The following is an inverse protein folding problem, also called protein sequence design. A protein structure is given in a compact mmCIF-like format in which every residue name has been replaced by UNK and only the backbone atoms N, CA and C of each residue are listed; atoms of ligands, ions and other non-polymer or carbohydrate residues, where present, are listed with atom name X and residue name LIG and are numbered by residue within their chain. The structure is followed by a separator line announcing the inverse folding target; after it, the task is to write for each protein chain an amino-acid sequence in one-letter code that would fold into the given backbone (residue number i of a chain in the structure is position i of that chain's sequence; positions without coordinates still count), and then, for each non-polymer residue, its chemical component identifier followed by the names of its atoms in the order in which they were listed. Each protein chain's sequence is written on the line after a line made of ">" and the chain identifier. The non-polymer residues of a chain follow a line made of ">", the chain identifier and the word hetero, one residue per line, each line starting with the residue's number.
data_IF_597818837282
#
_entry.id   IF_597818837282
#
_cell.length_a   1.000
_cell.length_b   1.000
_cell.length_c   1.000
_cell.angle_alpha   90.00
_cell.angle_beta   90.00
_cell.angle_gamma   90.00
#
_symmetry.space_group_name_H-M   'P 1'
#
loop_
_entity.id
_entity.type
_entity.pdbx_description
1 polymer ?
#
# COMPACT_ATOMS: atom_id res chain seq x y z
N UNK A 1 9.96 -5.74 -17.53
CA UNK A 1 10.01 -6.92 -17.90
C UNK A 1 8.42 -6.84 -18.63
N UNK A 2 7.87 -7.35 -19.60
CA UNK A 2 6.68 -7.94 -19.53
C UNK A 2 5.92 -9.22 -19.49
N UNK A 3 4.73 -9.25 -19.23
CA UNK A 3 4.04 -10.65 -18.67
C UNK A 3 3.48 -11.07 -19.65
N UNK A 4 2.52 -12.32 -19.04
CA UNK A 4 1.96 -12.85 -20.56
C UNK A 4 0.65 -12.28 -21.05
N UNK A 5 0.32 -10.71 -20.51
CA UNK A 5 -0.76 -10.18 -21.09
C UNK A 5 -0.23 -8.58 -21.59
N UNK A 6 1.13 -8.67 -22.02
CA UNK A 6 2.18 -7.55 -22.49
C UNK A 6 1.58 -6.38 -21.28
N UNK A 7 1.27 -6.27 -19.99
CA UNK A 7 1.58 -5.44 -19.10
C UNK A 7 3.09 -5.33 -18.56
N UNK A 8 3.57 -4.53 -18.62
CA UNK A 8 4.77 -3.75 -18.12
C UNK A 8 5.38 -4.14 -16.63
N UNK A 9 5.73 -4.76 -15.85
CA UNK A 9 5.92 -5.13 -14.45
C UNK A 9 6.89 -4.59 -14.14
N UNK A 10 6.73 -3.05 -13.19
CA UNK A 10 8.22 -2.41 -12.77
C UNK A 10 7.97 -1.93 -11.69
N UNK A 11 7.16 -2.54 -10.60
CA UNK A 11 6.23 -1.83 -9.61
C UNK A 11 6.80 -3.10 -8.55
N UNK A 12 7.24 -3.13 -7.30
CA UNK A 12 7.19 -3.96 -6.17
C UNK A 12 6.51 -3.69 -5.19
N UNK A 13 6.08 -3.89 -4.26
CA UNK A 13 5.06 -3.73 -2.74
C UNK A 13 5.89 -4.67 -2.26
N UNK A 14 6.69 -4.14 -1.30
CA UNK A 14 7.36 -5.47 -0.23
C UNK A 14 6.55 -4.88 1.21
N UNK A 15 6.04 -6.18 1.80
CA UNK A 15 6.10 -6.31 3.42
C UNK A 15 7.28 -6.38 3.57
N UNK A 16 8.06 -6.08 4.60
CA UNK A 16 9.10 -6.08 5.78
C UNK A 16 8.78 -6.50 6.95
N UNK A 17 7.43 -6.39 7.30
CA UNK A 17 7.35 -6.81 8.66
C UNK A 17 5.87 -7.16 8.70
N UNK A 18 4.99 -8.18 9.46
CA UNK A 18 3.86 -8.31 9.92
C UNK A 18 3.52 -7.76 10.91
N UNK A 19 4.45 -7.29 12.10
CA UNK A 19 3.98 -6.15 13.16
C UNK A 19 3.63 -4.97 12.93
N UNK A 20 2.62 -4.54 13.83
CA UNK A 20 1.81 -3.51 13.66
C UNK A 20 1.60 -2.33 14.60
N UNK A 21 1.77 -1.55 15.55
CA UNK A 21 1.04 -0.91 16.55
C UNK A 21 0.10 -0.44 16.38
N UNK A 22 -1.05 -1.00 15.67
CA UNK A 22 -2.19 -0.02 15.45
C UNK A 22 -3.21 -1.70 15.26
N UNK A 23 -4.07 -2.11 15.27
CA UNK A 23 -5.15 -2.90 15.45
C UNK A 23 -6.19 -2.78 14.75
N UNK A 24 -6.24 -2.11 13.90
CA UNK A 24 -7.66 -1.53 13.16
C UNK A 24 -8.28 -2.31 12.70
N UNK A 25 -9.82 -2.23 12.98
CA UNK A 25 -11.06 -2.91 13.20
C UNK A 25 -11.32 -4.07 11.84
N UNK A 26 -10.73 -3.40 10.36
CA UNK A 26 -10.81 -3.63 9.22
C UNK A 26 -9.86 -4.70 8.58
N UNK A 27 -8.55 -4.38 9.17
CA UNK A 27 -6.98 -4.57 9.10
C UNK A 27 -7.00 -6.00 9.49
N UNK A 28 -7.31 -6.23 11.31
CA UNK A 28 -6.73 -6.87 12.01
C UNK A 28 -7.84 -8.12 12.38
N UNK A 29 -7.52 -9.32 12.68
CA UNK A 29 -8.79 -10.77 12.74
C UNK A 29 -8.96 -9.86 13.90
N UNK A 30 -10.17 -10.11 14.54
CA UNK A 30 -10.69 -10.25 15.94
C UNK A 30 -9.82 -10.83 17.12
N UNK A 31 -9.43 -12.25 16.90
CA UNK A 31 -9.00 -13.41 17.69
C UNK A 31 -7.39 -12.93 17.29
N UNK A 32 -7.50 -11.96 17.36
CA UNK A 32 -5.27 -11.54 17.07
C UNK A 32 -4.75 -12.21 15.74
N UNK A 33 -3.31 -11.82 15.89
CA UNK A 33 -2.75 -12.78 14.75
C UNK A 33 -1.09 -13.24 15.48
N UNK A 34 -0.91 -14.27 14.71
CA UNK A 34 0.45 -14.85 15.41
C UNK A 34 1.20 -14.67 14.43
N UNK A 35 1.92 -13.74 14.74
CA UNK A 35 3.22 -12.52 14.15
C UNK A 35 4.17 -13.88 13.57
N UNK A 36 5.31 -13.59 12.69
CA UNK A 36 5.94 -14.43 12.62
C UNK A 36 7.70 -13.93 13.55
N UNK A 37 8.37 -15.31 13.26
CA UNK A 37 9.25 -14.96 14.82
C UNK A 37 10.73 -14.17 13.56
N UNK A 38 11.38 -13.41 14.34
CA UNK A 38 12.32 -12.90 13.01
C UNK A 38 13.09 -13.74 12.10
N UNK A 39 13.66 -14.89 12.68
CA UNK A 39 14.24 -15.72 11.50
C UNK A 39 13.09 -16.24 10.26
N UNK A 40 11.67 -15.78 10.93
CA UNK A 40 10.59 -16.42 9.24
C UNK A 40 10.74 -15.22 8.62
N UNK A 41 11.18 -14.21 8.93
CA UNK A 41 11.17 -12.84 7.57
C UNK A 41 12.34 -12.68 7.09
N UNK A 42 12.01 -11.91 5.97
CA UNK A 42 13.94 -11.50 5.21
C UNK A 42 14.44 -10.53 6.06
N UNK A 43 15.20 -10.80 5.88
CA UNK A 43 16.85 -9.98 6.32
C UNK A 43 17.10 -8.63 5.46
N UNK A 44 17.24 -7.57 5.95
CA UNK A 44 17.98 -6.17 4.99
C UNK A 44 18.80 -7.20 3.85
N UNK A 45 19.33 -7.62 3.51
CA UNK A 45 20.16 -7.97 2.78
C UNK A 45 19.57 -8.93 2.15
N UNK A 46 18.64 -10.28 2.12
CA UNK A 46 17.84 -10.64 1.14
C UNK A 46 17.08 -10.02 0.53
N UNK A 47 16.39 -8.80 1.17
CA UNK A 47 15.53 -8.04 0.39
C UNK A 47 16.71 -7.16 -0.39
N UNK A 48 17.74 -6.62 -0.29
CA UNK A 48 18.33 -5.66 -0.97
C UNK A 48 19.22 -6.47 -2.33
N UNK A 49 19.23 -8.07 -2.04
CA UNK A 49 19.42 -8.39 -2.89
C UNK A 49 18.76 -9.51 -4.31
N UNK A 50 17.19 -9.21 -3.53
CA UNK A 50 15.59 -9.53 -4.47
C UNK A 50 15.86 -8.35 -5.23
N UNK A 51 15.62 -6.96 -4.45
CA UNK A 51 15.75 -6.10 -5.41
C UNK A 51 16.84 -5.75 -6.58
N UNK A 52 18.05 -5.54 -6.41
CA UNK A 52 19.16 -5.98 -7.40
C UNK A 52 18.60 -6.84 -8.69
N UNK A 53 18.68 -8.21 -8.51
CA UNK A 53 17.87 -9.08 -8.93
C UNK A 53 16.83 -8.52 -10.03
N UNK A 54 15.79 -8.13 -9.65
CA UNK A 54 14.56 -7.63 -10.47
C UNK A 54 14.76 -6.36 -11.01
N UNK A 55 15.70 -5.66 -10.00
CA UNK A 55 16.03 -4.26 -11.27
C UNK A 55 16.33 -4.59 -13.02
N UNK A 56 17.55 -5.54 -12.50
CA UNK A 56 18.07 -6.11 -14.28
C UNK A 56 16.87 -6.49 -15.10
N UNK A 57 15.82 -6.45 -14.48
CA UNK A 57 14.71 -6.92 -16.02
C UNK A 57 13.48 -5.62 -15.46
N UNK A 58 13.94 -4.71 -15.07
CA UNK A 58 13.49 -3.48 -15.07
C UNK A 58 12.17 -2.69 -14.23
N UNK A 59 12.98 -2.96 -13.16
CA UNK A 59 11.63 -2.86 -11.53
C UNK A 59 12.78 -1.44 -11.97
N UNK A 60 11.62 -0.16 -11.41
CA UNK A 60 11.79 1.13 -11.19
C UNK A 60 11.36 1.79 -9.64
N UNK A 61 10.11 0.96 -9.14
CA UNK A 61 8.98 1.67 -8.23
C UNK A 61 9.98 0.44 -7.11
N UNK A 62 9.78 1.15 -5.82
CA UNK A 62 9.42 -0.23 -4.58
C UNK A 62 8.55 0.42 -3.93
N UNK A 63 7.57 0.04 -3.27
CA UNK A 63 7.55 0.67 -2.04
C UNK A 63 7.20 -0.47 -0.80
N UNK A 64 7.91 -0.06 0.31
CA UNK A 64 7.62 -0.21 1.68
C UNK A 64 6.88 -0.35 2.21
N UNK A 65 6.17 -1.75 3.01
CA UNK A 65 4.88 -1.74 3.31
C UNK A 65 5.07 -2.52 4.48
N UNK A 66 4.40 -2.88 5.38
CA UNK A 66 4.07 -4.17 6.46
C UNK A 66 2.77 -4.53 7.14
N UNK A 67 3.00 -4.97 8.19
CA UNK A 67 2.22 -4.18 8.95
C UNK A 67 2.65 -2.73 8.98
N UNK A 68 3.29 -2.55 10.08
CA UNK A 68 3.84 -1.27 9.84
C UNK A 68 5.29 -0.81 9.65
N UNK A 69 5.51 -0.41 9.18
CA UNK A 69 7.09 -0.57 8.58
C UNK A 69 8.03 -0.15 9.38
N UNK A 70 7.50 1.18 9.86
CA UNK A 70 8.32 1.85 10.98
C UNK A 70 8.37 1.19 12.09
N UNK A 71 8.32 0.14 12.31
CA UNK A 71 8.53 -0.87 13.26
C UNK A 71 9.54 -1.48 13.40
N UNK A 72 10.12 -1.78 12.13
CA UNK A 72 10.75 -2.83 11.52
C UNK A 72 12.72 -1.77 12.22
N UNK A 73 13.11 -2.52 13.10
CA UNK A 73 14.40 -1.55 13.58
C UNK A 73 15.27 -0.79 13.13
N UNK A 74 16.05 -1.12 11.92
CA UNK A 74 17.02 -0.56 11.09
C UNK A 74 15.94 -0.19 9.14
N UNK A 75 15.36 0.40 9.47
CA UNK A 75 14.34 1.20 8.75
C UNK A 75 15.20 2.47 7.56
N UNK A 76 15.89 2.85 8.48
CA UNK A 76 16.47 4.02 7.71
C UNK A 76 17.82 3.14 7.09
N UNK A 77 18.60 2.67 8.02
CA UNK A 77 19.41 1.80 6.89
C UNK A 77 18.81 0.75 5.76
N UNK A 78 18.15 0.41 5.69
CA UNK A 78 17.33 -0.80 4.95
C UNK A 78 16.64 0.23 3.27
N UNK A 79 16.22 1.61 3.88
CA UNK A 79 15.68 2.81 3.04
C UNK A 79 17.18 3.14 2.20
N UNK A 80 18.48 3.41 2.94
CA UNK A 80 19.55 3.38 2.28
C UNK A 80 20.07 2.73 1.42
N UNK A 81 20.06 1.22 1.78
CA UNK A 81 20.55 -0.06 0.89
C UNK A 81 19.36 -0.24 -0.40
N UNK A 82 18.18 0.21 -0.03
CA UNK A 82 17.63 -0.44 -1.34
C UNK A 82 17.66 0.89 -2.26
N UNK A 83 17.68 2.29 -1.88
CA UNK A 83 18.11 3.81 -2.75
C UNK A 83 19.19 3.30 -3.85
N UNK A 84 20.65 2.68 -2.90
CA UNK A 84 21.59 2.60 -3.66
C UNK A 84 21.51 1.05 -4.58
N UNK A 85 21.06 0.49 -4.53
CA UNK A 85 20.56 -0.19 -5.75
C UNK A 85 19.99 0.44 -6.89
N UNK A 86 19.93 2.04 -7.57
CA UNK A 86 19.53 3.07 -8.29
C UNK A 86 17.72 2.80 -8.57
N UNK A 87 16.75 2.23 -7.44
CA UNK A 87 15.15 2.41 -7.28
C UNK A 87 15.28 3.57 -7.98
N UNK A 88 14.61 4.15 -8.93
CA UNK A 88 13.87 5.67 -8.82
C UNK A 88 13.00 6.14 -8.33
N UNK A 89 11.90 5.46 -7.94
CA UNK A 89 11.18 5.71 -7.21
C UNK A 89 10.38 4.72 -5.67
N UNK A 90 11.04 5.37 -4.60
CA UNK A 90 11.20 4.71 -3.43
C UNK A 90 10.13 5.50 -2.38
N UNK A 91 9.14 4.33 -2.16
CA UNK A 91 7.69 5.09 -1.28
C UNK A 91 7.86 4.54 -0.02
N UNK A 92 7.08 4.45 1.05
CA UNK A 92 6.59 4.05 2.47
C UNK A 92 4.83 4.27 1.96
N UNK A 93 4.33 3.64 3.07
CA UNK A 93 3.22 3.47 3.32
C UNK A 93 3.32 2.94 4.43
N UNK A 94 2.47 4.21 5.72
CA UNK A 94 2.74 3.98 7.61
C UNK A 94 1.13 4.35 7.61
N UNK A 95 0.89 4.05 8.72
CA UNK A 95 0.31 4.17 9.77
C UNK A 95 0.32 5.90 10.11
N UNK A 96 1.55 6.15 10.09
CA UNK A 96 1.80 7.73 10.69
C UNK A 96 2.26 7.84 12.20
N UNK A 97 2.01 6.74 12.94
CA UNK A 97 2.16 7.23 14.52
C UNK A 97 3.64 7.69 14.92
N UNK A 98 4.60 7.01 13.80
CA UNK A 98 5.74 7.32 14.60
C UNK A 98 6.72 8.31 13.44
N UNK A 99 6.01 8.35 12.71
CA UNK A 99 6.43 8.91 11.66
C UNK A 99 7.32 10.60 11.53
N UNK A 100 6.97 11.29 12.21
CA UNK A 100 7.25 12.57 13.04
C UNK A 100 8.68 12.54 13.04
N UNK A 101 8.77 11.64 14.41
CA UNK A 101 10.21 11.00 14.78
C UNK A 101 11.65 11.20 13.75
N UNK A 102 11.09 10.51 12.19
CA UNK A 102 12.47 9.94 11.53
C UNK A 102 11.88 10.33 9.99
N UNK A 103 10.78 11.00 9.85
CA UNK A 103 10.90 11.66 8.83
C UNK A 103 12.14 12.30 7.56
N UNK A 104 13.24 13.25 8.59
CA UNK A 104 13.72 13.75 8.27
C UNK A 104 15.13 12.63 7.70
N UNK A 105 15.60 11.73 8.49
CA UNK A 105 16.66 10.42 8.43
C UNK A 105 15.82 9.85 7.40
N UNK A 106 14.33 9.61 7.18
CA UNK A 106 14.33 8.87 5.34
C UNK A 106 13.92 9.36 4.61
N UNK A 107 13.98 10.57 4.65
CA UNK A 107 14.54 11.79 3.29
C UNK A 107 15.74 11.46 3.34
N UNK A 108 16.48 11.84 4.06
CA UNK A 108 18.06 11.54 3.97
C UNK A 108 18.59 10.02 3.76
N UNK A 109 18.57 9.50 3.86
CA UNK A 109 17.96 7.95 3.24
C UNK A 109 17.62 7.40 1.67
N UNK A 110 17.22 8.77 1.36
CA UNK A 110 16.96 8.52 -0.51
C UNK A 110 15.33 8.08 -0.51
N UNK A 111 14.69 7.99 0.61
CA UNK A 111 13.01 7.98 0.60
C UNK A 111 12.69 9.00 -0.83
N UNK A 112 11.60 8.57 -1.54
CA UNK A 112 10.97 9.98 -2.40
C UNK A 112 9.83 10.72 -1.64
N UNK A 113 8.81 9.81 -0.80
CA UNK A 113 7.46 10.00 -0.84
C UNK A 113 6.91 9.31 0.57
N UNK A 114 6.24 9.56 1.04
CA UNK A 114 5.00 8.78 1.59
C UNK A 114 3.62 8.57 1.22
N UNK A 115 2.87 7.45 2.08
CA UNK A 115 1.39 7.15 2.00
C UNK A 115 0.93 7.16 3.35
N UNK A 116 0.39 8.34 4.19
CA UNK A 116 -0.19 7.83 5.32
C UNK A 116 -1.49 7.56 5.16
N UNK A 117 -1.82 6.29 5.96
CA UNK A 117 -3.02 5.52 6.46
C UNK A 117 -4.15 6.68 7.25
N UNK A 118 -5.16 7.09 6.80
CA UNK A 118 -5.36 8.02 7.89
C UNK A 118 -7.60 7.48 7.36
N UNK A 119 -7.85 6.92 8.04
CA UNK A 119 -9.44 6.48 7.66
C UNK A 119 -10.36 7.77 8.06
N UNK A 120 -10.41 8.53 9.14
CA UNK A 120 -11.24 9.79 9.72
C UNK A 120 -10.22 10.95 10.08
N UNK A 121 -10.75 11.71 10.44
CA UNK A 121 -10.39 13.48 10.59
C UNK A 121 -10.35 13.57 12.09
N UNK A 122 -11.67 12.73 12.71
CA UNK A 122 -12.45 12.87 14.09
C UNK A 122 -11.61 12.27 15.32
N UNK A 123 -11.23 12.71 15.98
CA UNK A 123 -10.55 11.78 17.30
C UNK A 123 -10.77 10.78 17.71
N UNK A 124 -12.05 10.42 18.57
CA UNK A 124 -12.45 9.92 18.84
C UNK A 124 -12.81 8.68 18.25
N UNK A 125 -13.52 9.17 16.71
CA UNK A 125 -13.25 7.95 15.54
C UNK A 125 -12.21 7.00 15.41
N UNK A 126 -11.13 7.78 15.25
CA UNK A 126 -9.71 7.33 15.27
C UNK A 126 -9.06 6.35 16.27
N UNK A 127 -9.29 7.01 17.09
CA UNK A 127 -9.41 5.49 18.51
C UNK A 127 -9.97 4.61 18.34
N UNK A 128 -11.40 4.62 18.05
CA UNK A 128 -12.24 3.36 17.57
C UNK A 128 -11.77 2.72 16.95
N UNK A 129 -11.55 3.18 15.30
CA UNK A 129 -11.08 2.51 13.92
C UNK A 129 -10.06 1.83 14.37
N UNK A 130 -8.63 1.77 14.80
CA UNK A 130 -7.65 1.72 14.91
C UNK A 130 -7.72 1.14 16.44
N UNK A 131 -8.60 1.09 17.57
CA UNK A 131 -7.97 0.36 18.84
C UNK A 131 -7.15 0.67 19.45
N UNK A 132 -7.09 2.13 19.56
CA UNK A 132 -6.60 2.92 20.53
C UNK A 132 -5.15 3.91 19.71
N UNK A 133 -5.64 4.54 18.91
CA UNK A 133 -4.07 5.19 17.99
C UNK A 133 -4.55 6.54 18.44
N UNK A 134 -3.60 7.12 18.62
CA UNK A 134 -3.89 9.13 18.57
C UNK A 134 -3.71 9.54 17.18
N UNK A 135 -4.75 10.47 16.72
CA UNK A 135 -4.70 11.06 15.59
C UNK A 135 -4.04 12.12 15.05
N UNK A 136 -3.20 12.60 16.61
CA UNK A 136 -2.55 13.77 16.75
C UNK A 136 -1.02 13.74 16.46
N UNK A 137 -0.34 12.56 16.84
CA UNK A 137 0.68 11.89 15.94
C UNK A 137 0.75 11.63 14.75
N UNK A 138 -0.56 11.42 13.95
CA UNK A 138 -0.72 11.46 12.36
C UNK A 138 -0.88 12.49 12.03
N UNK A 139 -1.43 13.69 12.54
CA UNK A 139 -1.40 15.03 11.89
C UNK A 139 -0.18 15.23 12.21
N UNK A 140 0.71 15.57 13.09
CA UNK A 140 1.73 15.98 13.08
C UNK A 140 2.98 15.06 12.09
N UNK A 141 2.45 14.01 11.76
CA UNK A 141 3.68 13.11 10.79
C UNK A 141 3.15 13.55 9.11
N UNK A 142 2.15 14.24 9.36
CA UNK A 142 1.95 14.80 8.00
C UNK A 142 2.80 15.96 7.77
N UNK A 143 2.53 16.96 8.57
CA UNK A 143 3.56 18.15 8.50
C UNK A 143 5.10 18.04 8.81
N UNK A 144 5.54 16.63 9.29
CA UNK A 144 6.82 16.54 9.34
C UNK A 144 7.28 15.93 7.71
N UNK A 145 6.35 15.20 7.16
CA UNK A 145 6.64 14.25 5.97
C UNK A 145 6.49 15.90 4.92
N UNK A 146 6.21 16.72 5.23
CA UNK A 146 6.20 18.39 4.01
C UNK A 146 7.30 18.82 4.26
N UNK A 147 7.81 19.36 5.83
CA UNK A 147 8.99 19.46 5.99
C UNK A 147 10.11 18.82 5.94
N UNK A 148 9.69 17.87 6.15
CA UNK A 148 11.27 17.25 5.12
C UNK A 148 11.34 16.51 3.70
N UNK A 149 10.63 17.25 2.87
CA UNK A 149 10.31 17.07 1.82
C UNK A 149 9.68 15.97 0.93
N UNK A 150 8.87 14.68 1.52
CA UNK A 150 8.49 13.53 1.63
C UNK A 150 7.00 13.71 0.57
N UNK A 151 6.85 14.87 -0.32
CA UNK A 151 6.10 15.20 -1.07
C UNK A 151 5.76 14.60 -2.82
N UNK A 152 4.90 14.64 -2.81
CA UNK A 152 3.88 15.08 -2.30
C UNK A 152 2.85 13.82 -1.54
N UNK A 153 2.33 14.52 -0.47
CA UNK A 153 1.82 13.18 0.88
C UNK A 153 1.02 12.97 0.32
N UNK A 154 0.51 11.91 0.53
CA UNK A 154 -0.62 10.87 -0.01
C UNK A 154 -1.52 10.21 1.23
N UNK A 155 -2.66 10.80 1.39
CA UNK A 155 -3.59 10.63 2.18
C UNK A 155 -4.27 9.50 1.70
N UNK A 156 -4.20 8.12 2.56
CA UNK A 156 -5.17 6.87 1.51
C UNK A 156 -5.92 6.77 2.66
N UNK A 157 -7.66 6.96 2.25
CA UNK A 157 -8.86 6.88 3.48
C UNK A 157 -9.50 5.51 2.73
N UNK A 158 -10.68 4.46 3.45
CA UNK A 158 -11.35 3.80 2.98
C UNK A 158 -12.27 3.95 3.69
N UNK A 159 -13.14 4.59 2.92
CA UNK A 159 -14.67 4.75 2.96
C UNK A 159 -15.67 3.55 3.50
N UNK A 160 -15.60 3.73 4.64
CA UNK A 160 -16.94 2.34 4.85
C UNK A 160 -17.88 2.53 5.36
N UNK A 161 -19.22 2.38 5.12
CA UNK A 161 -20.70 2.47 5.13
C UNK A 161 -20.89 2.23 6.59
N UNK A 162 -21.41 2.99 7.05
CA UNK A 162 -21.72 3.38 8.78
C UNK A 162 -20.61 3.18 10.07
N UNK A 163 -19.57 4.10 9.29
CA UNK A 163 -18.16 4.28 9.99
C UNK A 163 -17.82 5.35 9.56
N UNK A 164 -17.44 5.65 8.33
CA UNK A 164 -16.86 7.13 8.08
C UNK A 164 -17.45 7.46 6.55
N UNK A 165 -17.53 6.98 5.90
CA UNK A 165 -18.72 7.39 4.71
C UNK A 165 -19.38 8.78 4.61
N UNK A 166 -19.21 9.40 5.98
CA UNK A 166 -19.55 11.07 6.63
C UNK A 166 -18.87 11.83 6.35
N UNK A 167 -17.46 10.92 6.33
CA UNK A 167 -16.22 11.82 6.26
C UNK A 167 -15.69 12.43 4.83
N UNK A 168 -16.23 11.89 3.71
CA UNK A 168 -15.79 11.79 2.55
C UNK A 168 -15.50 13.47 1.83
N UNK A 169 -16.81 14.25 1.95
CA UNK A 169 -16.59 15.48 2.09
C UNK A 169 -15.64 16.48 2.34
N UNK A 170 -15.32 16.38 3.81
CA UNK A 170 -14.29 16.59 4.54
C UNK A 170 -12.89 16.35 4.72
N UNK A 171 -12.81 15.10 3.94
CA UNK A 171 -11.45 14.93 3.25
C UNK A 171 -11.10 15.22 1.93
N UNK A 172 -12.27 15.21 0.74
CA UNK A 172 -11.90 15.89 0.19
C UNK A 172 -11.85 17.78 -0.28
N UNK A 173 -11.83 18.53 1.04
CA UNK A 173 -12.37 19.57 1.16
C UNK A 173 -10.74 20.12 1.62
N UNK A 174 -10.13 19.10 2.35
CA UNK A 174 -8.55 19.52 1.98
C UNK A 174 -7.63 19.33 0.96
N UNK A 175 -8.36 19.25 -0.19
CA UNK A 175 -7.36 19.35 -1.05
C UNK A 175 -7.30 21.11 -1.37
N UNK A 176 -8.19 21.56 -1.46
CA UNK A 176 -8.48 23.23 -0.94
C UNK A 176 -7.31 23.80 -0.93
N UNK A 177 -7.20 23.57 0.76
CA UNK A 177 -6.27 24.33 1.06
C UNK A 177 -4.70 23.51 1.28
N UNK A 178 -4.49 22.50 1.08
CA UNK A 178 -3.11 21.46 1.10
C UNK A 178 -2.83 20.92 -0.22
N UNK A 179 -1.75 20.87 -0.32
CA UNK A 179 -1.24 19.95 -2.21
C UNK A 179 -1.27 18.77 -1.59
N UNK A 180 -2.15 18.05 -0.86
CA UNK A 180 -2.47 16.42 -0.72
C UNK A 180 -2.99 15.74 -2.03
N UNK A 181 -2.42 14.70 -1.81
CA UNK A 181 -3.53 13.54 -2.70
C UNK A 181 -4.21 12.42 -1.93
N UNK A 182 -5.58 13.34 -1.84
CA UNK A 182 -6.40 11.96 -1.15
C UNK A 182 -6.96 11.28 -1.73
N UNK A 183 -6.53 9.83 -1.39
CA UNK A 183 -6.93 8.66 -1.82
C UNK A 183 -7.89 8.00 -1.56
N UNK A 184 -9.39 7.88 -2.07
CA UNK A 184 -10.28 7.05 -1.38
C UNK A 184 -9.90 5.51 -1.96
N UNK A 185 -9.89 4.77 -1.51
CA UNK A 185 -9.81 3.40 -1.55
C UNK A 185 -11.02 2.04 -1.63
N UNK A 186 -11.44 1.53 -2.30
CA UNK A 186 -12.93 0.87 -2.30
C UNK A 186 -12.87 -0.56 -0.93
N UNK A 187 -13.17 -0.08 -0.13
CA UNK A 187 -13.14 -1.05 0.84
C UNK A 187 -13.00 -2.60 0.30
N UNK A 188 -11.98 -3.70 0.51
CA UNK A 188 -11.98 -4.71 -0.23
C UNK A 188 -11.83 -5.67 0.97
N UNK A 189 -12.44 -6.79 0.59
CA UNK A 189 -12.28 -8.28 1.35
C UNK A 189 -10.87 -9.13 1.82
N UNK A 190 -10.33 -8.17 2.03
CA UNK A 190 -8.81 -8.19 2.45
C UNK A 190 -8.26 -8.81 3.68
N UNK A 191 -9.52 -9.20 4.41
CA UNK A 191 -9.31 -10.07 6.07
C UNK A 191 -9.96 -10.83 6.36
N UNK A 192 -10.03 -11.95 7.05
CA UNK A 192 -11.06 -12.57 7.44
C UNK A 192 -11.37 -12.05 8.68
N UNK A 193 -11.35 -10.80 9.19
CA UNK A 193 -12.26 -10.36 10.26
C UNK A 193 -13.90 -10.49 10.36
N UNK A 194 -14.10 -10.75 9.25
CA UNK A 194 -16.07 -10.69 9.38
C UNK A 194 -16.25 -9.32 8.96
N UNK A 195 -15.47 -8.35 8.85
CA UNK A 195 -16.43 -6.84 8.70
C UNK A 195 -17.00 -6.73 7.58
N UNK A 196 -15.95 -6.95 6.43
CA UNK A 196 -16.12 -6.75 5.17
C UNK A 196 -17.84 -7.18 4.94
N UNK A 197 -18.27 -6.42 4.24
CA UNK A 197 -20.14 -6.62 4.21
C UNK A 197 -20.29 -5.54 2.26
N UNK A 198 -20.86 -6.23 1.35
CA UNK A 198 -21.27 -5.66 0.25
C UNK A 198 -21.99 -4.30 0.71
N UNK A 199 -22.84 -4.31 1.52
CA UNK A 199 -23.61 -3.00 1.90
C UNK A 199 -22.76 -2.18 2.98
N UNK A 200 -21.58 -2.80 2.95
CA UNK A 200 -20.48 -1.85 4.27
C UNK A 200 -19.37 -0.95 3.04
N UNK A 201 -19.63 -1.29 1.45
CA UNK A 201 -18.71 -0.96 0.38
C UNK A 201 -19.45 0.86 -0.03
N UNK A 202 -18.63 1.00 0.00
CA UNK A 202 -18.79 2.71 -0.93
C UNK A 202 -18.13 2.73 -2.03
N UNK A 203 -18.83 2.64 -3.17
CA UNK A 203 -18.23 2.77 -4.56
C UNK A 203 -17.59 3.87 -5.19
N UNK A 204 -16.85 3.73 -6.23
CA UNK A 204 -16.34 4.93 -6.72
C UNK A 204 -17.38 5.64 -7.04
N UNK A 205 -18.31 5.94 -7.87
CA UNK A 205 -19.00 5.96 -8.56
C UNK A 205 -20.28 7.20 -7.29
N UNK A 206 -20.48 6.58 -6.09
CA UNK A 206 -20.70 7.52 -5.07
C UNK A 206 -19.81 8.12 -4.55
N UNK A 207 -18.61 7.99 -4.58
CA UNK A 207 -17.62 8.69 -3.85
C UNK A 207 -17.26 10.36 -5.09
N UNK A 208 -17.14 9.69 -6.32
CA UNK A 208 -17.57 11.09 -7.67
C UNK A 208 -18.72 11.58 -6.86
N UNK A 209 -19.99 11.23 -7.35
CA UNK A 209 -20.95 12.08 -6.76
C UNK A 209 -20.63 12.88 -5.86
N UNK A 210 -20.82 12.06 -4.21
CA UNK A 210 -20.27 13.32 -3.76
C UNK A 210 -19.30 14.18 -3.38
N UNK A 211 -17.84 14.38 -4.13
CA UNK A 211 -17.77 15.04 -3.94
C UNK A 211 -17.65 16.27 -4.88
N UNK A 212 -17.97 15.43 -6.56
CA UNK A 212 -18.72 16.77 -7.12
C UNK A 212 -19.56 17.75 -6.59
N UNK A 213 -20.23 17.79 -5.33
CA UNK A 213 -20.99 18.86 -4.77
C UNK A 213 -20.30 19.79 -3.93
N UNK A 214 -18.93 19.80 -4.06
CA UNK A 214 -18.03 20.66 -3.53
C UNK A 214 -17.77 21.36 -5.03
N UNK A 215 -17.62 21.00 -6.08
CA UNK A 215 -17.32 22.10 -7.11
C UNK A 215 -16.99 21.22 -8.24
N UNK A 216 -16.50 21.67 -9.56
CA UNK A 216 -16.33 20.39 -10.67
C UNK A 216 -14.87 20.10 -10.73
N UNK A 217 -14.78 18.38 -11.20
CA UNK A 217 -14.49 17.72 -10.98
C UNK A 217 -13.51 17.43 -12.34
N UNK A 218 -11.97 18.10 -12.68
CA UNK A 218 -11.46 17.53 -13.51
C UNK A 218 -10.47 16.59 -13.45
N UNK A 219 -10.06 15.47 -14.65
CA UNK A 219 -9.74 14.31 -14.57
C UNK A 219 -8.19 15.07 -14.76
N UNK A 220 -7.48 14.61 -14.01
CA UNK A 220 -6.30 14.71 -13.99
C UNK A 220 -5.04 13.63 -14.18
N UNK A 221 -4.33 13.62 -15.04
CA UNK A 221 -3.27 12.49 -15.75
C UNK A 221 -2.11 12.92 -14.46
N UNK A 222 -1.71 11.72 -13.83
CA UNK A 222 -0.09 11.56 -13.58
C UNK A 222 0.79 11.03 -15.01
N UNK A 223 1.87 11.35 -15.04
CA UNK A 223 2.98 10.80 -15.78
C UNK A 223 3.35 9.36 -15.08
N UNK A 224 2.50 8.35 -15.44
CA UNK A 224 2.94 7.30 -14.69
C UNK A 224 1.96 6.28 -14.82
N UNK A 225 1.74 5.04 -14.55
CA UNK A 225 0.87 4.27 -14.63
C UNK A 225 0.64 3.70 -13.24
N UNK A 226 -0.54 3.80 -12.60
CA UNK A 226 -0.64 3.82 -11.03
C UNK A 226 -2.51 3.22 -11.02
N UNK A 227 -2.74 2.61 -10.32
CA UNK A 227 -4.16 2.20 -9.64
C UNK A 227 -5.39 3.49 -9.46
N UNK A 228 -4.93 4.86 -9.36
CA UNK A 228 -5.34 5.79 -8.95
C UNK A 228 -6.69 6.33 -10.14
N UNK A 229 -7.49 6.23 -10.53
CA UNK A 229 -7.79 7.11 -11.31
C UNK A 229 -7.95 8.69 -10.34
N UNK A 230 -7.12 10.15 -11.33
CA UNK A 230 -7.50 11.08 -10.10
C UNK A 230 -8.22 12.12 -10.98
N UNK A 231 -8.56 13.22 -9.90
CA UNK A 231 -8.70 14.61 -9.84
C UNK A 231 -8.69 15.42 -9.64
N UNK A 232 -8.63 16.84 -10.01
CA UNK A 232 -8.94 17.97 -9.04
C UNK A 232 -10.31 18.89 -9.37
N UNK A 233 -10.45 19.22 -7.95
CA UNK A 233 -11.61 20.34 -7.80
C UNK A 233 -11.07 21.99 -8.17
N UNK A 234 -11.43 22.17 -9.21
CA UNK A 234 -11.70 23.67 -9.82
C UNK A 234 -11.68 24.39 -8.70
N UNK A 235 -10.09 25.10 -8.64
CA UNK A 235 -9.12 25.82 -7.51
C UNK A 235 -8.94 25.37 -6.88
N UNK A 236 -8.48 23.91 -6.42
CA UNK A 236 -7.80 23.16 -5.46
C UNK A 236 -6.22 22.47 -5.78
N UNK A 237 -5.63 23.27 -4.92
CA UNK A 237 -4.14 23.13 -4.78
C UNK A 237 -3.42 21.01 -4.88
N UNK A 238 -4.60 20.32 -4.24
CA UNK A 238 -4.46 19.02 -4.13
C UNK A 238 -4.97 18.16 -4.72
N UNK A 239 -4.88 16.72 -5.03
CA UNK A 239 -5.77 15.86 -5.90
C UNK A 239 -6.33 14.95 -5.25
N UNK A 240 -7.45 14.76 -5.84
CA UNK A 240 -8.82 13.49 -5.51
C UNK A 240 -7.95 12.60 -6.14
N UNK A 241 -7.55 11.13 -5.97
CA UNK A 241 -7.88 10.02 -6.16
C UNK A 241 -8.81 8.73 -5.98
N UNK A 242 -8.99 7.67 -7.22
CA UNK A 242 -10.05 6.88 -6.48
C UNK A 242 -9.40 5.56 -7.29
N UNK A 243 -9.44 4.69 -6.32
CA UNK A 243 -8.76 3.39 -6.70
C UNK A 243 -9.79 2.62 -6.03
N UNK A 244 -10.17 1.68 -6.97
CA UNK A 244 -11.47 0.70 -7.44
C UNK A 244 -10.81 -0.74 -8.10
N UNK A 245 -10.71 -1.65 -6.92
CA UNK A 245 -9.84 -2.97 -7.21
C UNK A 245 -11.05 -4.06 -7.65
N UNK A 246 -12.73 -3.37 -7.41
CA UNK A 246 -13.44 -4.16 -7.17
C UNK A 246 -14.59 -3.72 -8.81
N UNK A 247 -15.13 -2.14 -8.34
CA UNK A 247 -16.33 -2.03 -8.98
C UNK A 247 -15.42 -1.44 -10.24
N UNK A 248 -14.10 -1.22 -10.10
CA UNK A 248 -13.71 -0.80 -11.56
C UNK A 248 -12.23 -0.87 -11.96
N UNK A 249 -12.08 -1.89 -12.50
CA UNK A 249 -10.78 -2.83 -12.13
C UNK A 249 -9.71 -2.48 -13.31
N UNK A 250 -8.56 -2.01 -12.50
CA UNK A 250 -7.50 -1.66 -13.36
C UNK A 250 -6.04 -2.63 -13.48
N UNK A 251 -6.91 -4.05 -13.82
CA UNK A 251 -5.85 -5.08 -13.80
C UNK A 251 -5.88 -4.84 -15.17
N UNK A 252 -6.14 -4.61 -15.94
CA UNK A 252 -5.56 -4.65 -17.64
C UNK A 252 -4.20 -3.54 -17.57
N UNK A 253 -4.16 -3.07 -16.61
CA UNK A 253 -2.94 -2.18 -16.98
C UNK A 253 -1.78 -2.39 -15.59
N UNK A 254 -2.13 -3.80 -14.40
CA UNK A 254 -1.50 -3.71 -13.32
C UNK A 254 -0.15 -3.92 -13.44
N UNK A 255 1.04 -3.15 -12.94
CA UNK A 255 2.29 -3.45 -13.27
C UNK A 255 2.88 -4.07 -11.95
N UNK A 256 2.37 -4.15 -10.81
CA UNK A 256 2.72 -4.49 -10.06
C UNK A 256 3.21 -6.06 -9.65
N UNK A 257 3.89 -6.60 -8.85
CA UNK A 257 4.10 -7.66 -7.86
C UNK A 257 3.94 -7.25 -6.55
N UNK A 258 3.76 -8.55 -5.47
CA UNK A 258 4.14 -8.33 -3.87
C UNK A 258 5.29 -8.88 -3.74
N UNK A 259 6.39 -8.89 -2.55
CA UNK A 259 6.95 -9.33 -1.50
C UNK A 259 6.51 -9.29 -0.36
N UNK A 260 6.31 -10.79 0.01
CA UNK A 260 5.28 -10.93 1.54
C UNK A 260 6.86 -10.55 2.63
N UNK A 261 6.29 -10.38 3.77
CA UNK A 261 7.50 -10.50 4.68
C UNK A 261 7.97 -12.00 4.93
N UNK A 262 7.23 -12.82 4.77
CA UNK A 262 7.40 -14.46 4.70
C UNK A 262 8.30 -14.64 3.69
N UNK A 263 8.91 -14.17 2.68
CA UNK A 263 9.88 -14.09 1.65
C UNK A 263 9.48 -14.34 -0.01
N UNK A 264 7.97 -14.23 -0.16
CA UNK A 264 7.19 -15.34 -1.03
C UNK A 264 6.67 -14.34 -2.11
N UNK A 265 6.61 -14.25 -3.27
CA UNK A 265 6.11 -13.78 -4.52
C UNK A 265 4.80 -13.42 -4.99
N UNK A 266 3.82 -12.78 -4.41
CA UNK A 266 3.03 -12.65 -4.45
C UNK A 266 2.29 -12.22 -6.25
N UNK A 267 2.11 -12.84 -7.42
CA UNK A 267 1.89 -12.08 -8.61
C UNK A 267 0.53 -10.80 -8.07
N UNK A 268 -0.66 -11.58 -7.38
CA UNK A 268 -1.91 -10.54 -7.50
C UNK A 268 -2.24 -10.26 -5.88
N UNK A 269 -2.64 -8.99 -5.37
CA UNK A 269 -3.39 -9.42 -4.15
C UNK A 269 -4.15 -10.56 -3.39
N UNK A 270 -5.02 -10.19 -4.58
CA UNK A 270 -6.10 -11.70 -4.56
C UNK A 270 -5.57 -13.20 -5.13
N UNK A 271 -4.31 -12.91 -5.14
CA UNK A 271 -3.80 -14.65 -5.96
C UNK A 271 -3.60 -15.54 -4.93
N UNK A 272 -3.92 -17.00 -4.90
CA UNK A 272 -3.37 -18.09 -3.66
C UNK A 272 -1.96 -18.59 -4.56
N UNK A 273 -1.35 -18.31 -5.31
CA UNK A 273 -0.11 -18.92 -5.99
C UNK A 273 0.75 -17.56 -5.00
N UNK A 274 1.58 -18.26 -4.41
CA UNK A 274 3.27 -17.94 -3.62
C UNK A 274 4.33 -18.56 -4.16
N UNK A 275 5.34 -17.86 -4.82
CA UNK A 275 6.44 -18.35 -5.22
C UNK A 275 7.51 -17.70 -3.84
N UNK A 276 8.12 -18.73 -3.21
CA UNK A 276 8.68 -18.97 -1.93
C UNK A 276 10.21 -18.61 -2.70
N UNK A 277 11.03 -17.82 -2.39
CA UNK A 277 12.64 -16.92 -2.53
C UNK A 277 13.52 -17.38 -1.23
N UNK A 278 12.67 -17.29 -0.79
CA UNK A 278 13.61 -16.86 0.86
C UNK A 278 14.32 -18.06 1.42
N UNK A 279 13.61 -19.66 1.33
CA UNK A 279 13.79 -20.85 1.43
C UNK A 279 15.14 -21.43 0.36
N UNK A 280 14.96 -20.74 -0.75
CA UNK A 280 16.32 -21.27 -2.18
C UNK A 280 17.54 -19.97 -1.46
N UNK A 281 17.09 -18.74 -1.29
CA UNK A 281 18.10 -18.00 -0.97
C UNK A 281 18.99 -18.53 0.46
N UNK A 282 18.37 -18.75 1.36
CA UNK A 282 18.80 -19.57 2.26
C UNK A 282 19.90 -21.08 2.07
N UNK A 283 19.40 -21.57 1.29
CA UNK A 283 20.28 -23.00 1.16
C UNK A 283 21.08 -22.39 -0.56
N UNK A 284 21.11 -21.33 -0.21
CA UNK A 284 22.54 -20.69 -1.16
C UNK A 284 22.13 -21.16 -2.61
N UNK A 285 20.85 -20.48 -3.24
CA UNK A 285 20.58 -20.35 -4.40
C UNK A 285 21.30 -19.17 -4.86
N UNK A 286 21.70 -19.62 -6.53
CA UNK A 286 22.54 -18.65 -7.08
C UNK A 286 21.78 -17.32 -7.52
N UNK A 287 22.18 -16.56 -7.65
CA UNK A 287 21.34 -15.22 -8.73
C UNK A 287 20.86 -15.32 -9.55
N UNK A 288 21.18 -16.52 -10.30
CA UNK A 288 20.37 -16.82 -11.26
C UNK A 288 19.13 -17.66 -11.02
N UNK A 289 19.00 -18.27 -10.10
CA UNK A 289 17.90 -18.94 -9.63
C UNK A 289 16.82 -18.50 -8.87
N UNK A 290 17.31 -17.39 -8.06
CA UNK A 290 16.22 -16.40 -7.64
C UNK A 290 15.85 -15.32 -8.99
N UNK A 291 16.34 -15.22 -9.74
CA UNK A 291 15.72 -14.86 -11.65
C UNK A 291 14.83 -15.21 -11.72
N UNK A 292 14.92 -16.88 -12.19
CA UNK A 292 14.04 -17.28 -12.80
C UNK A 292 12.69 -17.75 -11.87
N UNK A 293 12.22 -17.50 -10.44
CA UNK A 293 12.19 -17.11 -9.70
C UNK A 293 10.69 -16.17 -9.62
N UNK A 294 12.03 -15.41 -10.05
CA UNK A 294 11.14 -13.71 -10.02
C UNK A 294 10.73 -13.97 -11.70
N UNK A 295 11.18 -13.98 -12.51
CA UNK A 295 10.75 -14.48 -13.91
C UNK A 295 9.37 -15.17 -13.83
N UNK A 296 8.88 -16.14 -13.38
CA UNK A 296 7.75 -17.19 -13.37
C UNK A 296 7.00 -16.17 -12.22
N UNK A 297 7.33 -15.68 -11.73
CA UNK A 297 6.23 -14.74 -10.99
C UNK A 297 5.38 -13.66 -11.77
N UNK A 298 6.17 -13.52 -12.72
CA UNK A 298 5.75 -12.35 -13.86
C UNK A 298 4.81 -13.11 -14.77
N UNK A 299 4.98 -14.34 -15.49
CA UNK A 299 4.86 -15.36 -16.10
C UNK A 299 3.01 -15.41 -15.51
N UNK A 300 3.54 -15.75 -14.47
CA UNK A 300 1.94 -17.12 -13.32
C UNK A 300 1.13 -15.12 -13.21
N UNK A 301 1.30 -14.03 -13.32
CA UNK A 301 0.04 -13.32 -13.13
C UNK A 301 -0.91 -12.95 -13.96
N UNK A 302 -1.97 -12.92 -12.63
CA UNK A 302 -3.45 -13.57 -13.72
C UNK A 302 -3.55 -12.20 -14.63
N UNK A 303 -4.46 -12.62 -15.66
CA UNK A 303 -5.25 -11.57 -16.75
C UNK A 303 -5.51 -10.02 -15.61
N UNK A 304 -6.62 -10.90 -14.61
CA UNK A 304 -7.43 -10.35 -13.50
C UNK A 304 -7.65 -10.94 -12.67
N UNK A 305 -8.11 -10.38 -11.45
CA UNK A 305 -8.36 -11.25 -9.94
C UNK A 305 -9.72 -11.83 -10.40
N UNK A 306 -9.77 -13.30 -9.38
CA UNK A 306 -11.10 -13.89 -9.49
C UNK A 306 -12.01 -13.90 -8.45
N UNK A 307 -11.74 -12.45 -7.49
CA UNK A 307 -12.80 -11.98 -6.48
C UNK A 307 -13.70 -12.14 -7.17
N UNK A 308 -14.95 -12.62 -6.76
CA UNK A 308 -16.66 -11.77 -6.67
C UNK A 308 -17.24 -12.21 -5.52
N UNK A 309 -17.92 -11.48 -5.24
CA UNK A 309 -19.00 -11.14 -4.45
C UNK A 309 -19.37 -12.70 -3.11
N UNK A 310 -19.22 -13.66 -4.40
CA UNK A 310 -20.16 -14.89 -3.72
C UNK A 310 -18.68 -15.76 -2.55
N UNK A 311 -17.27 -15.22 -3.61
CA UNK A 311 -15.77 -15.75 -3.02
C UNK A 311 -15.14 -15.41 -2.77
N UNK A 312 -14.92 -13.70 -1.89
CA UNK A 312 -14.73 -13.23 -1.08
C UNK A 312 -14.02 -13.53 -0.01
N UNK A 313 -15.31 -14.58 0.98
CA UNK A 313 -14.63 -14.56 2.16
C UNK A 313 -13.85 -15.92 2.18
N UNK A 314 -13.76 -16.77 1.38
CA UNK A 314 -13.13 -18.11 1.23
C UNK A 314 -11.94 -17.71 0.26
N UNK A 315 -11.27 -16.80 -0.40
CA UNK A 315 -9.90 -17.07 -0.57
C UNK A 315 -8.85 -16.21 -0.30
N UNK A 316 -9.42 -15.75 0.97
CA UNK A 316 -8.26 -14.74 1.36
C UNK A 316 -7.42 -15.96 2.34
N UNK A 317 -6.28 -15.71 2.15
CA UNK A 317 -5.32 -16.86 3.19
C UNK A 317 -4.62 -16.02 3.71
N UNK A 318 -4.38 -14.92 3.71
CA UNK A 318 -3.56 -14.37 4.61
C UNK A 318 -3.57 -13.09 4.81
N UNK A 319 -3.49 -12.09 5.93
CA UNK A 319 -3.76 -11.09 6.39
C UNK A 319 -2.99 -9.78 5.23
N UNK A 320 -3.70 -8.73 5.33
CA UNK A 320 -3.02 -7.35 5.15
C UNK A 320 -1.89 -7.58 5.52
N UNK A 321 -1.90 -7.59 6.84
CA UNK A 321 0.11 -6.71 7.34
C UNK A 321 0.75 -7.99 7.28
N UNK A 322 0.21 -9.20 6.66
CA UNK A 322 1.51 -10.34 5.70
C UNK A 322 1.43 -10.07 4.87
N UNK A 323 0.78 -9.60 3.80
CA UNK A 323 0.90 -9.48 2.60
C UNK A 323 1.67 -8.02 2.15
N UNK A 324 1.86 -7.10 2.94
CA UNK A 324 1.55 -5.65 2.77
C UNK A 324 0.67 -5.02 1.83
N UNK A 325 0.00 -4.23 3.46
CA UNK A 325 -1.11 -3.46 2.73
C UNK A 325 -1.14 -2.16 1.72
#
# INVERSE_FOLDING_TARGET
>A
MKDSYNRRIDYLRISITDKCNLKCVYCMPSKGLKYFKEAEILTDEEIVRFIRIARNHGLRKVRITGGEPLMRKNIISLVSSIKETGIRDLSLTTNGITLSKIAGDLKAAGLDRVNISLDTLEAARYKTITKGGDINLVRESIKEAERAGLTPVKINVVPIRGINEDEILAFASLTFKENYHIRFIEFMPATRNGIWRKKRCVNSEEVLEKISTLGKLESFEFRGRGPSRNYRLKGAAGIIGIISPLSDHFCGFCNRLRLTADGKIRPCLFSREEIDIKTPMRNNATDEDIDKLFQHSIKVKPRRHLLNENTASTRIIKTMSKIGG
#
